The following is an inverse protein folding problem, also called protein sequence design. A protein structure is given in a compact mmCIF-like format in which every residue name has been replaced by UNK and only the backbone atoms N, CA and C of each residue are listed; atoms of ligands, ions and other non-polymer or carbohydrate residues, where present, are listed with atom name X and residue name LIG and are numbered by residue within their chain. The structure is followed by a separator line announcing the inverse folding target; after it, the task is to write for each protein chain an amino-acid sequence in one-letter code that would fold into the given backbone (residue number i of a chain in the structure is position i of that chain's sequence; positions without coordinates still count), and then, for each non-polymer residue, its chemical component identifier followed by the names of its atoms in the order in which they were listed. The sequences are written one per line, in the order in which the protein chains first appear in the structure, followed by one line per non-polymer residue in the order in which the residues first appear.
data_IF_347970199812
#
_entry.id   IF_347970199812
#
_cell.length_a   1.000
_cell.length_b   1.000
_cell.length_c   1.000
_cell.angle_alpha   90.00
_cell.angle_beta   90.00
_cell.angle_gamma   90.00
#
_symmetry.space_group_name_H-M   'P 1'
#
loop_
_entity.id
_entity.type
_entity.pdbx_description
1 polymer ?
#
# COMPACT_ATOMS: atom_id res chain seq x y z
N UNK A 1 12.20 2.15 9.51
CA UNK A 1 11.54 0.81 9.48
C UNK A 1 10.53 0.60 9.35
N UNK A 2 9.22 0.32 8.39
CA UNK A 2 7.97 0.66 8.00
C UNK A 2 7.23 0.99 9.31
N UNK A 3 6.26 1.48 8.70
CA UNK A 3 5.02 1.69 10.48
C UNK A 3 4.19 1.06 9.49
N UNK A 4 3.83 -0.32 10.76
CA UNK A 4 2.24 -1.01 10.69
C UNK A 4 1.12 -0.12 10.85
N UNK A 5 0.39 -0.12 9.67
CA UNK A 5 -1.02 0.51 10.27
C UNK A 5 -2.03 -0.96 11.12
N UNK A 6 -3.30 -0.42 12.07
CA UNK A 6 -3.98 -1.30 12.30
C UNK A 6 -5.22 -1.15 11.38
N UNK A 7 -5.68 -1.83 11.50
CA UNK A 7 -6.86 -1.96 10.55
C UNK A 7 -8.32 -3.11 10.89
N UNK A 8 -9.32 -2.26 11.11
CA UNK A 8 -10.20 -3.54 11.00
C UNK A 8 -10.55 -4.56 10.25
N UNK A 9 -11.45 -5.47 10.45
CA UNK A 9 -11.40 -6.64 9.84
C UNK A 9 -13.54 -6.28 8.93
N UNK A 10 -13.46 -6.21 8.36
CA UNK A 10 -15.12 -6.15 7.49
C UNK A 10 -15.57 -7.86 7.40
N UNK A 11 -16.74 -7.99 7.35
CA UNK A 11 -17.74 -9.05 6.85
C UNK A 11 -17.96 -8.85 5.40
N UNK A 12 -17.00 -9.55 4.52
CA UNK A 12 -17.66 -9.47 3.17
C UNK A 12 -18.55 -9.95 2.74
N UNK A 13 -19.66 -10.93 3.65
CA UNK A 13 -21.02 -11.24 2.94
C UNK A 13 -22.22 -10.28 3.64
N UNK A 14 -21.57 -9.02 3.77
CA UNK A 14 -22.56 -7.98 3.65
C UNK A 14 -22.86 -7.72 2.53
N UNK A 15 -22.07 -7.79 1.69
CA UNK A 15 -21.82 -7.17 0.07
C UNK A 15 -22.81 -8.04 -1.18
N UNK A 16 -23.39 -9.13 0.04
CA UNK A 16 -24.56 -10.03 -1.01
C UNK A 16 -26.04 -9.75 -1.65
N UNK A 17 -26.30 -8.61 -0.62
CA UNK A 17 -27.26 -7.90 -0.44
C UNK A 17 -26.95 -6.82 -1.87
N UNK A 18 -25.96 -6.54 -2.42
CA UNK A 18 -25.56 -5.55 -3.65
C UNK A 18 -25.00 -6.59 -4.83
N UNK A 19 -24.18 -7.28 -4.79
CA UNK A 19 -23.68 -8.00 -5.20
C UNK A 19 -23.99 -9.60 -5.84
N UNK A 20 -25.48 -9.89 -5.19
CA UNK A 20 -25.59 -11.21 -5.20
C UNK A 20 -24.41 -12.30 -4.35
N UNK A 21 -25.07 -13.05 -4.15
CA UNK A 21 -24.12 -14.22 -3.63
C UNK A 21 -23.42 -14.96 -4.06
N UNK A 22 -23.40 -15.07 -5.67
CA UNK A 22 -22.23 -15.85 -6.74
C UNK A 22 -21.40 -15.24 -6.51
N UNK A 23 -21.05 -14.00 -6.77
CA UNK A 23 -19.52 -13.44 -6.74
C UNK A 23 -19.19 -13.56 -5.39
N UNK A 24 -19.42 -13.54 -3.99
CA UNK A 24 -19.04 -13.40 -2.89
C UNK A 24 -18.50 -14.70 -2.73
N UNK A 25 -19.70 -16.13 -2.88
CA UNK A 25 -19.21 -16.79 -2.98
C UNK A 25 -17.71 -17.51 -3.97
N UNK A 26 -17.92 -17.15 -4.53
CA UNK A 26 -16.69 -17.22 -5.65
C UNK A 26 -15.24 -16.42 -5.23
N UNK A 27 -15.34 -15.35 -4.48
CA UNK A 27 -14.35 -14.77 -3.51
C UNK A 27 -13.86 -15.56 -2.81
N UNK A 28 -15.01 -15.46 -1.61
CA UNK A 28 -14.27 -17.24 -0.72
C UNK A 28 -13.94 -18.24 -1.07
N UNK A 29 -14.32 -19.02 -2.21
CA UNK A 29 -13.67 -19.74 -2.85
C UNK A 29 -12.34 -19.31 -2.93
N UNK A 30 -11.95 -18.56 -3.95
CA UNK A 30 -10.27 -18.06 -4.28
C UNK A 30 -9.43 -17.72 -3.12
N UNK A 31 -10.32 -17.31 -2.10
CA UNK A 31 -9.45 -16.92 -1.01
C UNK A 31 -8.97 -17.68 -0.12
N UNK A 32 -9.48 -19.10 -0.53
CA UNK A 32 -9.12 -20.43 0.48
C UNK A 32 -7.81 -20.96 -0.07
N UNK A 33 -7.29 -20.50 -1.22
CA UNK A 33 -6.30 -20.75 -2.03
C UNK A 33 -5.15 -20.57 -1.67
N UNK A 34 -5.21 -18.78 -0.73
CA UNK A 34 -4.38 -18.03 -0.44
C UNK A 34 -4.32 -18.33 1.52
N UNK A 35 -5.03 -18.90 1.82
CA UNK A 35 -5.13 -19.56 3.32
C UNK A 35 -3.76 -19.74 4.16
N UNK A 36 -3.27 -19.02 4.85
CA UNK A 36 -1.84 -19.27 5.76
C UNK A 36 -0.63 -18.44 4.61
N UNK A 37 -1.28 -17.90 3.94
CA UNK A 37 -0.18 -17.06 3.23
C UNK A 37 -0.41 -15.51 3.93
N UNK A 38 0.93 -14.23 3.87
CA UNK A 38 0.68 -13.61 4.84
C UNK A 38 0.75 -12.43 3.45
N UNK A 39 -0.14 -11.04 3.08
CA UNK A 39 -0.44 -10.36 1.97
C UNK A 39 0.22 -9.23 2.84
N UNK A 40 1.46 -8.51 2.61
CA UNK A 40 1.98 -7.57 3.08
C UNK A 40 1.87 -5.95 1.86
N UNK A 41 0.74 -4.90 1.82
CA UNK A 41 0.74 -4.36 1.13
C UNK A 41 1.27 -2.72 1.62
N UNK A 42 2.39 -2.53 0.68
CA UNK A 42 3.61 -1.24 1.40
C UNK A 42 3.01 -0.38 0.34
N UNK A 43 3.20 1.20 0.63
CA UNK A 43 3.20 2.39 0.11
C UNK A 43 3.26 3.42 0.59
N UNK A 44 3.54 4.74 0.41
CA UNK A 44 4.03 5.98 0.99
C UNK A 44 3.29 6.91 1.78
N UNK A 45 1.96 6.48 1.75
CA UNK A 45 1.27 7.47 2.45
C UNK A 45 0.01 6.72 3.13
N UNK A 46 -0.67 7.19 4.34
CA UNK A 46 -1.87 6.35 4.89
C UNK A 46 -3.07 7.33 4.89
N UNK A 47 -2.47 8.36 3.96
CA UNK A 47 -3.62 9.23 4.25
C UNK A 47 -3.38 10.26 2.72
N UNK A 48 -4.39 10.41 2.38
CA UNK A 48 -4.88 11.26 1.12
C UNK A 48 -4.45 10.39 -0.21
N UNK A 49 -5.47 10.82 -1.43
CA UNK A 49 -5.57 10.39 -2.54
C UNK A 49 -5.70 8.69 -2.49
N UNK A 50 -6.29 8.40 -3.63
CA UNK A 50 -7.06 6.99 -3.98
C UNK A 50 -6.29 6.10 -3.40
N UNK A 51 -5.34 5.38 -3.32
CA UNK A 51 -4.68 3.99 -3.48
C UNK A 51 -4.71 4.59 -2.15
N UNK A 52 -4.26 5.16 -0.56
CA UNK A 52 -4.91 5.02 0.51
C UNK A 52 -6.28 4.64 1.09
N UNK A 53 -7.52 5.73 0.08
CA UNK A 53 -8.58 5.11 0.56
C UNK A 53 -8.81 4.52 -0.05
N UNK A 54 -8.54 3.92 -1.04
CA UNK A 54 -8.84 2.02 -1.60
C UNK A 54 -8.09 1.39 -0.70
N UNK A 55 -7.05 1.16 0.06
CA UNK A 55 -6.37 0.08 0.91
C UNK A 55 -6.86 0.40 2.31
N UNK A 56 -7.42 1.53 2.89
CA UNK A 56 -8.78 1.56 4.36
C UNK A 56 -10.01 0.59 3.92
N UNK A 57 -10.16 0.42 2.95
CA UNK A 57 -11.58 -0.48 2.44
C UNK A 57 -11.22 -1.74 1.97
N UNK A 58 -9.88 -2.20 1.52
CA UNK A 58 -9.97 -3.26 0.79
C UNK A 58 -9.23 -4.48 1.46
N UNK A 59 -8.34 -4.02 2.60
CA UNK A 59 -7.38 -4.80 3.41
C UNK A 59 -8.46 -5.44 4.24
N UNK A 60 -9.39 -4.30 5.26
CA UNK A 60 -10.77 -5.20 5.64
C UNK A 60 -11.06 -6.34 5.09
N UNK A 61 -11.44 -6.21 3.61
CA UNK A 61 -12.47 -7.50 3.02
C UNK A 61 -11.59 -8.19 3.11
N UNK A 62 -10.60 -8.09 2.40
CA UNK A 62 -9.40 -9.17 2.03
C UNK A 62 -9.45 -10.25 3.83
N UNK A 63 -8.83 -9.48 4.89
CA UNK A 63 -9.30 -9.95 6.37
C UNK A 63 -10.27 -11.27 6.67
N UNK A 64 -11.74 -10.08 6.24
CA UNK A 64 -12.80 -10.67 5.95
C UNK A 64 -12.75 -11.99 5.87
N UNK A 65 -12.56 -12.10 4.10
CA UNK A 65 -12.44 -13.30 3.37
C UNK A 65 -11.25 -14.52 3.88
N UNK A 66 -10.79 -14.02 4.58
CA UNK A 66 -9.61 -14.72 6.02
C UNK A 66 -8.38 -14.79 4.94
N UNK A 67 -8.13 -13.86 4.68
CA UNK A 67 -6.26 -13.63 4.26
C UNK A 67 -5.74 -12.62 4.97
N UNK A 68 -4.50 -13.22 5.67
CA UNK A 68 -3.62 -12.38 6.54
C UNK A 68 -3.08 -11.42 5.60
N UNK A 69 -4.03 -9.87 5.62
CA UNK A 69 -2.98 -9.23 5.05
C UNK A 69 -2.93 -7.68 6.03
N UNK A 70 -2.00 -7.22 5.54
CA UNK A 70 -1.84 -6.27 6.36
C UNK A 70 -0.81 -4.76 5.35
N UNK A 71 -1.04 -3.76 5.88
CA UNK A 71 -0.32 -2.23 5.49
C UNK A 71 0.81 -1.86 6.13
N UNK A 72 1.64 -1.28 5.40
CA UNK A 72 3.06 -1.02 6.24
C UNK A 72 2.79 0.44 4.94
N UNK A 73 3.42 1.17 5.78
CA UNK A 73 3.58 2.58 4.81
C UNK A 73 5.30 3.28 5.57
N UNK A 74 6.12 3.59 4.38
CA UNK A 74 7.27 4.20 4.12
C UNK A 74 7.26 5.22 4.86
N UNK A 75 8.38 5.32 6.04
CA UNK A 75 8.49 6.88 6.22
C UNK A 75 9.64 7.59 5.77
N UNK A 76 8.91 8.88 5.62
CA UNK A 76 9.97 9.85 5.50
C UNK A 76 10.53 10.93 5.92
N UNK A 77 11.53 11.83 5.82
CA UNK A 77 11.24 13.45 5.77
C UNK A 77 10.71 14.48 4.81
N UNK A 78 10.54 15.98 4.62
CA UNK A 78 9.88 16.32 3.77
C UNK A 78 11.06 16.04 2.48
N UNK A 79 12.27 16.18 2.22
CA UNK A 79 13.40 15.90 1.72
C UNK A 79 12.99 14.72 0.83
N UNK A 80 13.03 13.39 1.02
CA UNK A 80 12.76 12.02 0.77
C UNK A 80 11.16 12.56 0.03
N UNK A 81 10.08 12.75 0.60
CA UNK A 81 8.72 13.40 -0.43
C UNK A 81 8.68 14.06 -1.70
N UNK A 82 9.68 14.81 -1.40
CA UNK A 82 10.58 16.10 -2.55
C UNK A 82 11.07 15.54 -3.69
N UNK A 83 11.71 14.73 -3.22
CA UNK A 83 12.65 13.82 -4.37
C UNK A 83 11.82 12.64 -4.95
N UNK A 84 10.82 11.71 -4.63
CA UNK A 84 10.11 10.70 -5.03
C UNK A 84 8.63 11.11 -5.38
N UNK A 85 8.38 12.77 -5.20
CA UNK A 85 7.18 13.70 -6.01
C UNK A 85 8.41 14.11 -7.58
N UNK A 86 9.70 14.60 -6.99
CA UNK A 86 10.09 15.00 -8.57
C UNK A 86 10.22 13.84 -9.63
N UNK A 87 10.76 12.68 -9.21
CA UNK A 87 11.05 11.32 -9.44
C UNK A 87 9.94 10.75 -10.20
N UNK A 88 8.61 11.45 -9.64
CA UNK A 88 6.72 10.61 -10.17
C UNK A 88 6.86 11.83 -11.23
N UNK A 89 7.41 13.10 -11.04
CA UNK A 89 6.56 14.01 -12.34
C UNK A 89 7.86 13.58 -13.67
N UNK A 90 9.13 13.39 -13.38
CA UNK A 90 9.96 12.83 -14.07
C UNK A 90 9.82 11.67 -14.94
N UNK A 91 8.75 10.89 -14.58
CA UNK A 91 8.64 9.69 -15.14
C UNK A 91 7.52 10.06 -16.07
N UNK A 92 6.67 10.98 -15.60
CA UNK A 92 5.64 11.75 -16.85
C UNK A 92 6.44 12.98 -17.58
N UNK A 93 7.66 13.10 -17.64
CA UNK A 93 8.54 13.71 -18.83
C UNK A 93 8.53 15.29 -18.14
N UNK A 94 8.49 15.45 -16.81
CA UNK A 94 9.26 16.95 -16.41
C UNK A 94 11.07 16.73 -16.57
N UNK A 95 11.59 17.34 -16.51
CA UNK A 95 13.23 17.69 -16.11
C UNK A 95 13.26 17.46 -14.57
N UNK A 96 14.58 16.50 -14.00
CA UNK A 96 14.97 16.94 -12.88
C UNK A 96 16.14 16.58 -12.77
N UNK A 97 17.20 17.67 -13.15
CA UNK A 97 18.72 17.32 -12.94
C UNK A 97 18.96 16.85 -11.36
N UNK A 98 18.78 17.70 -10.64
CA UNK A 98 18.87 16.95 -9.52
C UNK A 98 19.06 15.97 -9.06
N UNK A 99 18.37 14.50 -9.78
CA UNK A 99 18.65 13.32 -8.91
C UNK A 99 20.04 13.01 -9.48
N UNK A 100 20.69 13.12 -10.51
CA UNK A 100 22.19 13.19 -10.55
C UNK A 100 22.95 13.46 -9.50
N UNK A 101 23.23 14.07 -8.81
CA UNK A 101 23.57 14.51 -7.53
C UNK A 101 24.00 13.48 -6.62
N UNK A 102 24.58 13.73 -6.22
CA UNK A 102 25.03 12.80 -5.05
C UNK A 102 24.69 12.57 -4.06
N UNK A 103 24.38 14.10 -3.54
CA UNK A 103 23.94 14.72 -2.22
C UNK A 103 22.11 13.56 -2.10
N UNK A 104 21.66 13.71 -3.44
CA UNK A 104 19.73 13.16 -3.70
C UNK A 104 19.95 11.81 -3.56
N UNK A 105 20.99 11.51 -3.97
CA UNK A 105 21.19 10.37 -4.03
C UNK A 105 21.27 9.36 -2.56
N UNK A 106 21.93 9.99 -2.32
CA UNK A 106 22.29 9.59 -0.82
C UNK A 106 21.29 9.72 0.11
N UNK A 107 20.41 10.68 0.11
CA UNK A 107 18.94 11.11 0.65
C UNK A 107 18.20 9.98 0.50
N UNK A 108 17.49 9.65 -0.78
CA UNK A 108 17.13 8.86 -1.39
C UNK A 108 17.00 7.49 -0.88
N UNK A 109 18.50 6.99 -1.12
CA UNK A 109 19.17 5.54 -0.73
C UNK A 109 18.84 5.45 0.96
N UNK A 110 19.21 6.36 1.75
CA UNK A 110 19.50 6.03 3.30
C UNK A 110 18.36 6.28 3.28
N UNK A 111 16.69 6.77 3.02
CA UNK A 111 15.77 6.67 3.53
C UNK A 111 15.13 5.34 3.46
N UNK A 112 15.09 4.98 1.79
CA UNK A 112 15.34 3.48 1.34
C UNK A 112 16.09 2.49 2.29
N UNK A 113 17.14 2.36 2.71
CA UNK A 113 17.67 1.72 3.74
C UNK A 113 17.11 1.81 5.08
N UNK A 114 16.49 2.79 5.72
CA UNK A 114 16.05 2.99 6.67
C UNK A 114 14.67 2.20 6.78
N UNK A 115 13.90 1.97 5.69
CA UNK A 115 12.67 1.67 5.75
C UNK A 115 12.79 -0.25 5.25
N UNK A 116 13.99 -0.55 5.05
CA UNK A 116 14.13 -2.37 4.70
C UNK A 116 14.66 -2.62 6.03
N UNK A 117 14.91 -1.97 6.98
CA UNK A 117 15.45 -2.31 7.98
C UNK A 117 14.06 -2.30 9.30
#
# INVERSE_FOLDING_TARGET
MLEKLSLSVKDIKKYRLVLGSEVIDEVEKLARDLKGIRLCHINSTPFGGGVAELLFSHIPLMRGAGIDADWQVIRGDQRFFTITKSLHNALQGAEYPLIMEDKTKRVYLANNEMNAR
#
